data_IF_685484980772
#
_entry.id   IF_685484980772
#
_cell.length_a   1.000
_cell.length_b   1.000
_cell.length_c   1.000
_cell.angle_alpha   90.00
_cell.angle_beta   90.00
_cell.angle_gamma   90.00
#
_symmetry.space_group_name_H-M   'P 1'
#
loop_
_entity.id
_entity.type
_entity.pdbx_description
1 polymer ?
#
# COMPACT_ATOMS: atom_id res chain seq x y z
N UNK A 1 2.32 8.02 -3.69
CA UNK A 1 1.32 6.79 -4.34
C UNK A 1 0.92 5.29 -3.46
N UNK A 2 1.98 5.40 -2.55
CA UNK A 2 2.23 4.41 -1.65
C UNK A 2 1.13 5.18 -0.37
N UNK A 3 1.07 6.14 0.04
CA UNK A 3 -0.27 6.91 0.71
C UNK A 3 -1.31 7.00 0.65
N UNK A 4 -1.39 6.82 -1.00
CA UNK A 4 -2.56 6.32 -1.60
C UNK A 4 -3.42 5.08 -1.33
N UNK A 5 -2.56 4.30 -1.63
CA UNK A 5 -2.74 3.23 -1.18
C UNK A 5 -3.50 2.62 0.00
N UNK A 6 -2.61 3.39 1.41
CA UNK A 6 -2.97 3.46 2.59
C UNK A 6 -4.34 3.83 2.85
N UNK A 7 -4.57 5.51 2.33
CA UNK A 7 -5.54 6.11 2.36
C UNK A 7 -6.79 5.91 1.77
N UNK A 8 -6.69 5.17 0.22
CA UNK A 8 -7.89 4.49 -0.17
C UNK A 8 -8.58 3.18 -0.08
N UNK A 9 -7.08 2.39 0.33
CA UNK A 9 -7.21 0.96 0.45
C UNK A 9 -6.99 0.50 -1.05
N UNK A 10 -8.02 1.10 -2.76
CA UNK A 10 -8.07 0.40 -3.36
C UNK A 10 -7.82 1.63 -4.17
N UNK A 11 -7.12 1.64 -5.56
CA UNK A 11 -7.21 2.25 -6.71
C UNK A 11 -6.27 1.95 -7.55
N UNK A 12 -7.14 2.28 -9.23
CA UNK A 12 -6.38 1.88 -10.40
C UNK A 12 -5.19 2.73 -10.65
N UNK A 13 -4.32 1.52 -11.34
CA UNK A 13 -3.11 2.30 -11.91
C UNK A 13 -2.36 1.46 -13.21
N UNK A 14 -1.73 1.49 -13.59
CA UNK A 14 -1.29 0.35 -14.69
C UNK A 14 -0.24 -0.82 -13.97
N UNK A 15 -0.40 -2.01 -14.48
CA UNK A 15 0.59 -2.98 -13.91
C UNK A 15 1.44 -3.01 -13.31
N UNK A 16 2.41 -2.11 -13.76
CA UNK A 16 3.67 -1.56 -13.86
C UNK A 16 3.93 -1.04 -12.79
N UNK A 17 3.46 0.10 -12.15
CA UNK A 17 3.30 0.77 -11.01
C UNK A 17 2.25 -0.25 -10.35
N UNK A 18 1.41 -0.97 -10.56
CA UNK A 18 0.72 -1.65 -9.46
C UNK A 18 1.89 -2.62 -8.42
N UNK A 19 2.83 -3.23 -9.15
CA UNK A 19 4.09 -4.03 -8.87
C UNK A 19 5.04 -3.28 -8.25
N UNK A 20 5.24 -2.34 -8.53
CA UNK A 20 6.12 -1.69 -7.35
C UNK A 20 5.77 -1.10 -5.94
N UNK A 21 4.13 -0.97 -6.29
CA UNK A 21 3.96 -0.35 -5.18
C UNK A 21 3.36 -1.40 -4.22
N UNK A 22 3.26 -2.54 -4.81
CA UNK A 22 2.81 -4.18 -3.85
C UNK A 22 3.94 -3.89 -3.12
N UNK A 23 5.71 -4.02 -3.63
CA UNK A 23 6.32 -4.17 -2.73
C UNK A 23 6.52 -3.08 -1.69
N UNK A 24 5.93 -1.96 -2.00
CA UNK A 24 6.44 -0.96 -0.91
C UNK A 24 5.61 -0.92 0.08
N UNK A 25 3.99 -1.29 -0.48
CA UNK A 25 2.96 -1.41 0.63
C UNK A 25 2.70 -2.73 1.50
N UNK A 26 3.79 -3.75 1.10
CA UNK A 26 3.59 -5.00 2.21
C UNK A 26 4.81 -4.38 2.65
N UNK A 27 5.63 -4.06 2.35
CA UNK A 27 6.84 -3.45 3.27
C UNK A 27 6.13 -2.45 4.54
N UNK A 28 5.05 -1.23 4.21
CA UNK A 28 4.68 -0.21 5.15
C UNK A 28 3.78 -1.17 6.17
N UNK A 29 2.57 -2.38 5.40
CA UNK A 29 1.93 -2.60 6.71
C UNK A 29 2.91 -3.67 7.45
N UNK A 30 4.00 -4.05 7.15
CA UNK A 30 5.17 -4.80 7.87
C UNK A 30 5.69 -4.00 9.15
N UNK A 31 5.78 -2.74 8.70
CA UNK A 31 6.52 -1.79 9.87
C UNK A 31 5.31 -1.44 10.66
N UNK A 32 3.89 -0.97 10.05
CA UNK A 32 2.73 -0.54 10.68
C UNK A 32 2.44 -2.01 11.91
N UNK A 33 2.90 -3.19 11.33
CA UNK A 33 2.64 -4.20 12.16
C UNK A 33 3.52 -4.36 13.62
N UNK A 34 5.02 -4.00 13.53
CA UNK A 34 5.99 -4.01 14.30
C UNK A 34 6.00 -2.99 15.78
N UNK A 35 5.56 -1.38 15.03
CA UNK A 35 4.76 -0.62 15.84
C UNK A 35 6.28 0.36 16.61
N UNK A 36 7.05 -0.15 16.40
CA UNK A 36 8.19 0.41 17.44
C UNK A 36 7.92 2.21 16.31
N UNK A 37 8.84 2.98 17.30
CA UNK A 37 9.36 4.88 17.07
C UNK A 37 9.75 4.29 15.88
N UNK A 38 11.29 3.58 15.46
CA UNK A 38 12.14 3.70 14.43
C UNK A 38 10.98 3.26 13.28
N UNK A 39 10.43 2.13 13.23
CA UNK A 39 9.45 1.89 11.99
C UNK A 39 8.18 2.96 11.68
N UNK A 40 7.70 4.06 12.77
CA UNK A 40 7.14 4.92 12.35
C UNK A 40 8.36 6.13 12.09
N UNK A 41 9.23 6.47 11.71
CA UNK A 41 10.03 7.42 11.48
C UNK A 41 10.43 6.69 10.09
N UNK A 42 10.56 5.32 10.10
CA UNK A 42 10.89 4.31 8.50
C UNK A 42 9.71 4.72 7.63
N UNK A 43 8.48 4.85 7.99
CA UNK A 43 7.04 4.78 6.99
C UNK A 43 7.15 6.12 6.90
N UNK A 44 7.28 7.30 7.58
CA UNK A 44 7.09 8.60 7.41
C UNK A 44 7.90 9.40 6.02
N UNK A 45 8.97 8.22 5.90
CA UNK A 45 10.22 8.50 4.24
C UNK A 45 8.85 8.19 2.97
N UNK A 46 8.51 7.14 3.48
CA UNK A 46 7.52 6.87 2.30
C UNK A 46 5.75 7.48 2.31
N UNK A 47 5.43 7.15 3.37
CA UNK A 47 3.53 7.70 3.64
C UNK A 47 3.73 8.97 3.89
N UNK A 48 3.41 10.03 3.08
CA UNK A 48 2.76 11.88 3.76
C UNK A 48 1.53 11.85 4.15
N UNK A 49 1.28 12.45 4.99
CA UNK A 49 0.18 12.79 5.91
C UNK A 49 -0.06 11.89 7.02
N UNK A 50 0.04 12.78 8.08
CA UNK A 50 -0.16 12.17 9.40
C UNK A 50 -0.88 11.56 9.88
N UNK A 51 -2.51 11.74 9.46
CA UNK A 51 -3.56 10.85 9.23
C UNK A 51 -3.52 9.22 9.02
N UNK A 52 -2.55 8.91 7.38
CA UNK A 52 -2.68 8.09 7.11
C UNK A 52 -1.60 7.00 7.51
N UNK A 53 -0.49 7.66 7.93
CA UNK A 53 0.51 6.80 9.33
C UNK A 53 -0.43 6.45 10.15
N UNK A 54 -1.06 7.10 11.23
CA UNK A 54 -2.07 7.06 12.01
C UNK A 54 -2.57 5.49 11.56
N UNK A 55 -3.62 5.83 10.68
CA UNK A 55 -4.11 4.98 9.92
C UNK A 55 -3.50 3.58 9.24
N UNK A 56 -2.20 3.45 8.93
CA UNK A 56 -1.07 2.25 9.33
C UNK A 56 -0.47 1.53 10.38
N UNK A 57 -0.71 2.34 11.57
CA UNK A 57 -0.57 1.72 12.76
C UNK A 57 -1.79 1.37 13.51
N UNK A 58 -2.46 1.91 13.19
CA UNK A 58 -3.90 1.34 13.92
C UNK A 58 -4.32 0.61 13.07
N UNK A 59 -5.57 0.58 12.59
CA UNK A 59 -6.06 0.04 11.95
C UNK A 59 -5.91 -1.27 10.64
N UNK A 60 -4.44 -0.75 10.19
CA UNK A 60 -4.06 -1.96 8.94
C UNK A 60 -3.33 -2.64 10.02
N UNK A 61 -2.55 -2.50 11.17
CA UNK A 61 -1.72 -3.39 11.81
C UNK A 61 -2.33 -4.48 12.87
N UNK A 62 -4.25 -3.92 13.08
CA UNK A 62 -4.45 -4.82 13.69
C UNK A 62 -5.13 -5.76 12.98
N UNK A 63 -5.92 -5.02 11.68
CA UNK A 63 -6.53 -6.01 10.57
C UNK A 63 -5.68 -7.22 9.91
N UNK A 64 -4.36 -6.83 10.17
CA UNK A 64 -3.39 -7.82 9.43
C UNK A 64 -2.55 -9.03 10.59
N UNK A 65 -2.84 -8.57 12.04
CA UNK A 65 -1.76 -9.35 12.77
C UNK A 65 -1.67 -10.46 12.87
N UNK A 66 -2.56 -11.43 12.23
CA UNK A 66 -2.23 -12.71 11.67
C UNK A 66 -1.82 -13.32 10.50
N UNK A 67 -1.78 -12.05 9.73
CA UNK A 67 -1.01 -12.60 8.47
C UNK A 67 0.39 -12.46 8.38
N UNK A 68 1.10 -13.56 7.88
CA UNK A 68 2.74 -13.58 8.07
C UNK A 68 3.03 -12.39 6.90
N UNK A 69 2.31 -12.67 5.49
CA UNK A 69 2.43 -11.89 4.24
C UNK A 69 1.23 -12.08 3.46
N UNK A 70 1.58 -11.08 2.17
CA UNK A 70 1.32 -10.69 0.87
C UNK A 70 -0.38 -10.12 1.45
N UNK A 71 -0.12 -8.79 1.97
CA UNK A 71 -1.10 -7.85 2.33
C UNK A 71 -1.61 -6.97 1.10
N UNK A 72 -1.22 -7.05 0.28
CA UNK A 72 -1.68 -6.37 -0.88
C UNK A 72 -1.85 -7.26 -2.24
N UNK A 73 -3.07 -7.18 -2.86
CA UNK A 73 -3.54 -7.90 -3.85
C UNK A 73 -3.90 -6.96 -5.29
N UNK A 74 -3.28 -7.59 -6.39
CA UNK A 74 -2.85 -6.53 -7.98
C UNK A 74 -4.15 -7.29 -8.51
N UNK A 75 -4.88 -6.82 -8.87
CA UNK A 75 -5.78 -7.77 -10.21
C UNK A 75 -5.83 -6.74 -11.45
N UNK A 76 -5.76 -7.55 -12.09
CA UNK A 76 -5.89 -7.08 -13.58
C UNK A 76 -7.03 -6.35 -14.63
N UNK A 77 -7.48 -5.21 -14.73
CA UNK A 77 -8.90 -4.89 -15.45
C UNK A 77 -8.82 -4.71 -16.19
N UNK A 78 -8.93 -3.32 -17.13
CA UNK A 78 -8.87 -3.21 -19.01
C UNK A 78 -7.51 -2.94 -19.35
N UNK A 79 -7.76 -3.33 -20.63
CA UNK A 79 -6.30 -2.36 -21.34
C UNK A 79 -6.90 -0.44 -21.61
N UNK A 80 -6.54 0.39 -21.41
CA UNK A 80 -6.43 1.37 -20.86
C UNK A 80 -6.71 1.99 -22.93
N UNK A 81 -7.91 2.93 -23.35
CA UNK A 81 -8.04 3.57 -24.81
C UNK A 81 -7.33 4.17 -24.97
N UNK A 82 -6.31 4.58 -25.97
CA UNK A 82 -5.39 5.56 -26.38
C UNK A 82 -4.24 5.05 -26.06
N UNK A 83 -3.16 4.77 -25.43
CA UNK A 83 -2.37 4.10 -25.43
C UNK A 83 -1.88 2.58 -25.00
N UNK A 84 -2.73 1.53 -24.57
CA UNK A 84 -2.83 0.43 -24.63
C UNK A 84 -2.29 -0.28 -23.29
N UNK A 85 -2.09 0.76 -22.55
CA UNK A 85 -1.34 0.65 -21.58
C UNK A 85 -2.22 -0.59 -20.25
N UNK A 86 -1.99 -1.71 -19.83
CA UNK A 86 -2.52 -2.58 -19.02
C UNK A 86 -2.81 -2.12 -17.73
N UNK A 87 -3.97 -2.04 -17.38
CA UNK A 87 -4.27 -1.63 -16.23
C UNK A 87 -4.70 -2.45 -15.05
N UNK A 88 -5.15 -2.19 -13.26
CA UNK A 88 -4.77 -2.91 -12.80
C UNK A 88 -5.56 -2.02 -11.45
N UNK A 89 -6.53 -2.96 -10.56
CA UNK A 89 -6.60 -2.51 -9.09
C UNK A 89 -5.02 -3.02 -8.25
N UNK A 90 -4.67 -1.99 -7.48
CA UNK A 90 -4.12 -2.33 -6.12
C UNK A 90 -4.61 -1.72 -4.80
#
# INVERSE_FOLDING_TARGET
MVSQLVKHERFETTVSKAKEIRRLGDNMVQLGKEGSHFAARHAAAFVREDDVIHKLFTELAYRYKDRASGYTRLLRTRIRVGDVAPMAYI
#
